data_IF_967847402756
#
_entry.id   IF_967847402756
#
_cell.length_a   1.000
_cell.length_b   1.000
_cell.length_c   1.000
_cell.angle_alpha   90.00
_cell.angle_beta   90.00
_cell.angle_gamma   90.00
#
_symmetry.space_group_name_H-M   'P 1'
#
loop_
_entity.id
_entity.type
_entity.pdbx_description
1 polymer ?
#
# COMPACT_ATOMS: atom_id res chain seq x y z
N UNK A 1 18.75 2.41 -24.47
CA UNK A 1 19.38 1.51 -23.04
C UNK A 1 18.01 0.59 -23.02
N UNK A 2 16.40 0.88 -23.74
CA UNK A 2 15.90 -0.81 -23.86
C UNK A 2 15.70 -0.84 -24.84
N UNK A 3 15.82 -2.21 -25.16
CA UNK A 3 16.11 -3.18 -26.90
C UNK A 3 14.91 -2.62 -27.73
N UNK A 4 15.47 -2.80 -29.28
CA UNK A 4 13.82 -2.56 -30.15
C UNK A 4 13.37 -3.84 -30.27
N UNK A 5 13.53 -4.77 -29.48
CA UNK A 5 13.13 -6.06 -29.44
C UNK A 5 11.85 -6.14 -28.59
N UNK A 6 10.79 -6.65 -29.19
CA UNK A 6 9.72 -6.84 -28.84
C UNK A 6 9.42 -8.25 -28.22
N UNK A 7 9.29 -8.31 -26.73
CA UNK A 7 9.64 -9.78 -26.43
C UNK A 7 8.37 -10.85 -27.00
N UNK A 8 8.22 -11.75 -27.43
CA UNK A 8 7.18 -12.89 -27.64
C UNK A 8 6.03 -12.84 -27.09
N UNK A 9 4.90 -12.62 -26.68
CA UNK A 9 3.83 -12.65 -26.15
C UNK A 9 3.32 -14.30 -25.56
N UNK A 10 2.89 -14.32 -24.26
CA UNK A 10 2.89 -15.77 -24.09
C UNK A 10 1.32 -16.25 -24.80
N UNK A 11 1.36 -17.41 -24.85
CA UNK A 11 0.38 -18.14 -25.87
C UNK A 11 -0.80 -17.44 -25.09
N UNK A 12 -2.46 -17.45 -26.02
CA UNK A 12 -3.46 -17.29 -25.34
C UNK A 12 -3.96 -18.04 -24.42
N UNK A 13 -4.30 -17.96 -23.01
CA UNK A 13 -4.86 -19.22 -21.85
C UNK A 13 -6.51 -19.80 -22.29
N UNK A 14 -6.22 -19.51 -23.21
CA UNK A 14 -7.55 -20.06 -24.08
C UNK A 14 -7.61 -21.85 -23.11
N UNK A 15 -6.91 -22.87 -22.79
CA UNK A 15 -7.02 -24.04 -22.44
C UNK A 15 -5.83 -24.03 -21.40
N UNK A 16 -5.89 -23.17 -20.36
CA UNK A 16 -4.33 -22.94 -19.54
C UNK A 16 -4.46 -21.55 -18.71
N UNK A 17 -3.93 -21.83 -17.99
CA UNK A 17 -3.99 -20.53 -16.54
C UNK A 17 -3.59 -19.31 -16.58
N UNK A 18 -4.22 -18.42 -16.31
CA UNK A 18 -3.25 -17.28 -16.51
C UNK A 18 -2.21 -16.75 -15.18
N UNK A 19 -1.23 -16.10 -16.09
CA UNK A 19 0.01 -16.50 -15.28
C UNK A 19 0.46 -14.58 -14.83
N UNK A 20 0.14 -14.62 -13.58
CA UNK A 20 0.15 -13.41 -13.02
C UNK A 20 1.99 -13.05 -12.13
N UNK A 21 2.87 -12.34 -12.57
CA UNK A 21 3.82 -11.84 -11.61
C UNK A 21 3.42 -10.64 -11.25
N UNK A 22 3.83 -11.16 -10.18
CA UNK A 22 4.07 -9.65 -8.99
C UNK A 22 5.62 -9.36 -8.35
N UNK A 23 5.85 -7.89 -8.90
CA UNK A 23 7.41 -7.57 -8.57
C UNK A 23 7.62 -6.21 -7.09
N UNK A 24 8.00 -7.22 -6.73
CA UNK A 24 8.40 -6.11 -5.34
C UNK A 24 9.65 -5.99 -4.80
N UNK A 25 10.24 -5.19 -4.06
CA UNK A 25 11.39 -4.90 -3.35
C UNK A 25 10.60 -5.46 -1.76
N UNK A 26 9.62 -5.50 -1.21
CA UNK A 26 8.92 -5.49 0.05
C UNK A 26 7.92 -6.63 0.42
N UNK A 27 8.39 -7.69 -0.06
CA UNK A 27 8.03 -9.24 0.06
C UNK A 27 8.35 -8.93 1.67
N UNK A 28 9.16 -8.25 2.76
CA UNK A 28 9.50 -8.25 3.75
C UNK A 28 8.62 -7.83 4.51
N UNK A 29 9.32 -6.95 6.04
CA UNK A 29 8.67 -6.01 7.33
C UNK A 29 8.37 -5.21 6.47
N UNK A 30 7.64 -5.14 5.48
CA UNK A 30 6.61 -3.32 4.95
C UNK A 30 5.70 -3.67 5.26
N UNK A 31 4.95 -2.48 5.20
CA UNK A 31 3.92 -2.25 4.71
C UNK A 31 2.46 -2.43 3.62
N UNK A 32 3.32 -2.90 2.60
CA UNK A 32 2.81 -3.73 1.55
C UNK A 32 2.68 -5.34 2.01
N UNK A 33 3.35 -5.64 2.47
CA UNK A 33 3.67 -7.24 2.67
C UNK A 33 2.45 -7.66 3.98
N UNK A 34 2.41 -6.23 4.86
CA UNK A 34 1.19 -6.26 6.07
C UNK A 34 0.19 -6.40 5.48
N UNK A 35 -0.17 -5.71 4.30
CA UNK A 35 -1.56 -5.45 4.08
C UNK A 35 -2.00 -6.60 2.83
N UNK A 36 -0.49 -7.38 2.07
CA UNK A 36 -0.80 -7.98 0.87
C UNK A 36 -0.51 -9.73 1.25
N UNK A 37 0.03 -9.80 2.04
CA UNK A 37 0.61 -11.04 2.49
C UNK A 37 -0.34 -12.18 1.96
N UNK A 38 -1.66 -12.22 2.29
CA UNK A 38 -2.70 -13.22 1.62
C UNK A 38 -2.90 -13.39 0.57
N UNK A 39 -3.18 -11.85 -0.35
CA UNK A 39 -3.53 -11.70 -1.60
C UNK A 39 -2.87 -12.52 -2.56
N UNK A 40 -2.07 -12.99 -2.56
CA UNK A 40 -0.88 -13.99 -3.44
C UNK A 40 -1.11 -15.09 -3.54
N UNK A 41 -1.35 -15.86 -2.10
CA UNK A 41 -2.07 -16.81 -1.96
C UNK A 41 -3.56 -17.31 -2.09
N UNK A 42 -4.35 -16.63 -2.15
CA UNK A 42 -5.52 -16.56 -2.09
C UNK A 42 -6.11 -16.39 -3.50
N UNK A 43 -5.38 -16.64 -4.47
CA UNK A 43 -5.89 -16.49 -6.12
C UNK A 43 -6.17 -18.28 -6.40
N UNK A 44 -7.45 -18.16 -7.35
CA UNK A 44 -8.05 -19.50 -7.51
C UNK A 44 -7.07 -20.03 -8.33
N UNK A 45 -6.58 -21.26 -7.62
CA UNK A 45 -5.41 -22.10 -8.45
C UNK A 45 -5.46 -23.31 -9.68
N UNK A 46 -6.82 -22.78 -10.16
CA UNK A 46 -7.82 -23.67 -11.13
C UNK A 46 -7.68 -22.30 -12.31
N UNK A 47 -7.87 -20.92 -12.07
CA UNK A 47 -7.57 -20.20 -13.34
C UNK A 47 -6.42 -19.52 -13.30
N UNK A 48 -5.54 -19.50 -11.91
CA UNK A 48 -3.94 -18.56 -12.53
C UNK A 48 -3.17 -19.31 -11.53
N UNK A 49 -2.30 -18.94 -11.92
CA UNK A 49 -0.86 -19.25 -11.69
C UNK A 49 0.15 -18.14 -10.97
N UNK A 50 0.05 -18.01 -10.36
CA UNK A 50 0.97 -16.77 -9.18
C UNK A 50 2.70 -16.80 -9.11
N UNK A 51 3.46 -16.09 -9.60
CA UNK A 51 4.78 -16.12 -9.54
C UNK A 51 5.03 -14.44 -8.62
N UNK A 52 5.58 -14.37 -7.59
CA UNK A 52 6.11 -13.30 -7.06
C UNK A 52 7.84 -13.14 -7.11
N UNK A 53 8.60 -11.57 -8.01
CA UNK A 53 9.74 -11.90 -8.29
C UNK A 53 10.48 -10.77 -7.17
N UNK A 54 11.02 -11.34 -5.96
CA UNK A 54 11.16 -10.36 -4.45
C UNK A 54 12.58 -10.11 -5.09
N UNK A 55 12.71 -8.18 -5.37
CA UNK A 55 14.20 -7.55 -5.67
C UNK A 55 15.00 -7.06 -4.40
N UNK A 56 14.59 -7.79 -3.37
CA UNK A 56 15.11 -7.85 -2.26
C UNK A 56 15.41 -9.21 -1.05
N UNK A 57 16.82 -9.21 -0.54
CA UNK A 57 16.91 -11.09 -0.04
C UNK A 57 15.79 -10.86 1.14
N UNK A 58 15.52 -12.19 1.53
CA UNK A 58 14.63 -12.04 2.36
C UNK A 58 15.21 -11.65 3.93
N UNK A 59 14.58 -10.95 4.85
CA UNK A 59 14.68 -10.91 5.95
C UNK A 59 14.66 -11.13 7.41
N UNK A 60 13.68 -12.59 6.65
CA UNK A 60 13.70 -13.50 7.56
C UNK A 60 12.32 -13.13 8.41
N UNK A 61 11.39 -12.63 7.99
CA UNK A 61 10.44 -11.94 8.70
C UNK A 61 9.18 -12.96 8.74
N UNK A 62 8.24 -12.93 9.36
CA UNK A 62 6.90 -13.89 9.43
C UNK A 62 6.18 -13.41 8.12
N UNK A 63 6.26 -12.52 8.06
CA UNK A 63 5.63 -11.93 6.42
C UNK A 63 6.26 -12.71 5.43
N UNK A 64 7.03 -12.23 5.17
CA UNK A 64 8.53 -13.49 3.98
C UNK A 64 8.06 -14.57 3.68
N UNK A 65 8.27 -15.29 4.83
CA UNK A 65 7.88 -16.48 5.10
C UNK A 65 6.23 -17.19 4.75
N UNK A 66 5.59 -16.26 5.12
CA UNK A 66 4.28 -16.87 4.96
C UNK A 66 3.92 -16.51 3.38
N UNK A 67 4.33 -15.52 2.33
CA UNK A 67 4.70 -14.91 0.91
C UNK A 67 4.68 -16.09 0.48
N UNK A 68 6.32 -16.71 0.54
CA UNK A 68 6.90 -18.07 0.13
C UNK A 68 6.22 -19.22 0.73
N UNK A 69 5.54 -19.49 1.60
CA UNK A 69 4.75 -20.69 2.00
C UNK A 69 3.35 -20.59 1.21
N UNK A 70 2.67 -19.46 1.09
CA UNK A 70 1.33 -19.52 0.51
C UNK A 70 0.98 -19.44 -0.88
N UNK A 71 1.95 -18.77 -1.76
CA UNK A 71 2.18 -18.55 -2.88
C UNK A 71 2.79 -20.12 -3.69
N UNK A 72 3.41 -21.13 -2.58
CA UNK A 72 4.22 -22.13 -3.00
C UNK A 72 5.63 -21.75 -3.66
N UNK A 73 5.99 -23.10 -3.29
CA UNK A 73 7.85 -23.25 -3.53
C UNK A 73 8.44 -22.61 -4.94
N UNK A 74 7.65 -23.02 -6.24
CA UNK A 74 7.92 -22.71 -7.70
C UNK A 74 7.31 -21.35 -7.80
N UNK A 75 6.37 -20.74 -6.60
CA UNK A 75 6.21 -19.27 -7.19
C UNK A 75 6.49 -18.31 -6.85
N UNK A 76 7.08 -18.31 -5.81
CA UNK A 76 8.14 -17.81 -5.22
C UNK A 76 9.57 -17.22 -5.84
N UNK A 77 10.19 -16.66 -6.22
CA UNK A 77 11.19 -15.97 -7.08
C UNK A 77 12.30 -14.89 -6.10
N UNK A 78 13.40 -15.42 -5.73
CA UNK A 78 14.29 -14.55 -5.09
C UNK A 78 15.37 -13.99 -6.61
N UNK A 79 14.85 -12.55 -6.93
CA UNK A 79 15.94 -12.16 -7.93
C UNK A 79 16.73 -11.05 -7.30
N UNK A 80 16.97 -11.02 -6.04
CA UNK A 80 17.52 -9.60 -5.51
C UNK A 80 19.12 -9.62 -5.84
N UNK A 81 19.67 -10.81 -6.52
CA UNK A 81 21.26 -10.73 -6.69
C UNK A 81 20.81 -11.01 -7.70
N UNK A 82 19.90 -10.22 -8.90
CA UNK A 82 19.93 -10.98 -10.25
C UNK A 82 20.16 -9.08 -11.07
N UNK A 83 20.81 -9.39 -12.06
CA UNK A 83 20.87 -8.14 -13.12
C UNK A 83 19.33 -8.10 -13.59
N UNK A 84 19.28 -7.05 -14.43
CA UNK A 84 18.10 -6.83 -14.76
C UNK A 84 17.59 -7.73 -16.36
N UNK A 85 18.59 -8.06 -17.17
CA UNK A 85 18.22 -8.66 -18.51
C UNK A 85 18.01 -9.71 -17.59
N UNK A 86 18.51 -10.70 -16.78
CA UNK A 86 18.37 -12.15 -16.36
C UNK A 86 16.81 -11.98 -15.78
N UNK A 87 16.71 -11.14 -15.12
CA UNK A 87 15.13 -10.85 -14.71
C UNK A 87 14.23 -10.71 -15.68
N UNK A 88 14.25 -10.01 -16.71
CA UNK A 88 13.26 -9.79 -17.98
C UNK A 88 12.95 -10.59 -18.49
N UNK A 89 14.55 -11.68 -18.88
CA UNK A 89 14.89 -13.20 -19.73
C UNK A 89 13.39 -14.28 -18.58
N UNK A 90 13.62 -14.43 -17.17
CA UNK A 90 13.45 -14.71 -16.48
C UNK A 90 11.68 -14.82 -16.30
N UNK A 91 11.30 -13.48 -16.97
CA UNK A 91 9.92 -13.36 -16.65
C UNK A 91 8.83 -13.68 -18.41
N UNK A 92 9.81 -13.31 -19.49
CA UNK A 92 9.81 -14.05 -20.22
C UNK A 92 9.23 -15.74 -20.48
N UNK A 93 10.50 -16.58 -19.84
CA UNK A 93 10.65 -18.07 -20.03
C UNK A 93 9.63 -17.92 -19.05
N UNK A 94 9.10 -17.23 -18.09
CA UNK A 94 7.81 -17.98 -16.95
C UNK A 94 6.57 -17.84 -17.40
N UNK A 95 6.46 -16.59 -18.92
CA UNK A 95 5.34 -16.63 -19.98
C UNK A 95 4.68 -16.09 -18.89
N UNK A 96 4.50 -14.59 -18.29
CA UNK A 96 3.77 -14.24 -17.99
C UNK A 96 2.57 -13.56 -18.64
N UNK A 97 1.87 -13.25 -18.63
CA UNK A 97 0.42 -12.76 -18.74
C UNK A 97 0.36 -11.11 -18.47
N UNK A 98 -0.09 -11.16 -16.89
CA UNK A 98 -0.09 -9.89 -16.57
C UNK A 98 1.56 -9.67 -15.39
N UNK A 99 1.61 -8.42 -15.27
CA UNK A 99 3.06 -7.99 -14.58
C UNK A 99 2.56 -7.04 -13.70
N UNK A 100 2.39 -7.16 -12.36
CA UNK A 100 2.20 -6.42 -11.86
C UNK A 100 3.53 -5.65 -10.45
N UNK A 101 3.65 -3.88 -10.83
CA UNK A 101 4.44 -3.46 -10.19
C UNK A 101 3.82 -3.25 -8.79
N UNK A 102 4.31 -3.39 -7.68
CA UNK A 102 4.14 -3.17 -5.98
C UNK A 102 4.81 -2.20 -5.90
N UNK A 103 5.98 -1.26 -6.57
CA UNK A 103 6.74 -0.49 -5.86
C UNK A 103 6.55 0.40 -6.72
N UNK A 104 5.97 1.16 -7.60
CA UNK A 104 5.99 2.27 -8.28
C UNK A 104 7.05 2.84 -8.03
N UNK A 105 7.29 4.73 -7.74
CA UNK A 105 8.65 5.36 -7.30
C UNK A 105 9.17 5.53 -6.13
N UNK A 106 9.09 3.99 -5.35
CA UNK A 106 9.41 4.03 -4.01
C UNK A 106 10.71 3.47 -3.77
N UNK A 107 11.58 3.64 -2.63
CA UNK A 107 13.18 2.81 -2.66
C UNK A 107 13.02 1.48 -2.87
N UNK A 108 13.74 0.89 -3.41
CA UNK A 108 14.05 -0.54 -3.91
C UNK A 108 13.49 -0.89 -5.21
N UNK A 109 12.50 -0.09 -5.86
CA UNK A 109 12.07 0.00 -6.96
C UNK A 109 12.41 -0.43 -8.44
N UNK A 110 12.35 -1.31 -9.09
CA UNK A 110 13.32 -1.33 -10.53
C UNK A 110 12.70 -1.70 -11.69
N UNK A 111 11.80 -0.03 -11.99
CA UNK A 111 10.89 -0.19 -13.32
C UNK A 111 11.46 -0.33 -14.38
N UNK A 112 12.98 -0.31 -14.58
CA UNK A 112 13.13 -0.77 -16.10
C UNK A 112 13.44 -2.19 -16.20
N UNK A 113 12.62 -2.98 -15.79
CA UNK A 113 11.94 -4.30 -16.03
C UNK A 113 11.22 -4.29 -16.49
N UNK A 114 10.11 -3.48 -15.67
CA UNK A 114 8.83 -3.06 -16.81
C UNK A 114 9.12 -2.17 -18.19
N UNK A 115 10.02 -1.14 -17.98
CA UNK A 115 10.02 -0.72 -19.34
C UNK A 115 10.63 -1.40 -20.30
N UNK A 116 11.30 -2.55 -19.94
CA UNK A 116 11.72 -3.40 -21.22
C UNK A 116 10.43 -4.65 -21.94
N UNK A 117 9.29 -4.21 -21.29
CA UNK A 117 7.69 -4.98 -21.39
C UNK A 117 8.05 -6.17 -21.85
N UNK A 118 8.64 -7.06 -20.68
CA UNK A 118 8.89 -8.59 -20.75
C UNK A 118 7.23 -9.31 -21.16
N UNK A 119 6.12 -8.33 -20.61
CA UNK A 119 4.63 -9.21 -21.16
C UNK A 119 3.52 -8.28 -21.86
N UNK A 120 2.29 -8.62 -22.07
CA UNK A 120 1.74 -7.87 -22.54
C UNK A 120 1.12 -6.83 -21.69
N UNK A 121 0.52 -6.79 -20.45
CA UNK A 121 0.01 -6.47 -19.73
C UNK A 121 0.56 -5.96 -19.19
N UNK A 122 1.08 -4.63 -18.40
CA UNK A 122 1.50 -4.11 -17.37
C UNK A 122 0.67 -3.17 -16.26
N UNK A 123 0.62 -3.50 -15.10
CA UNK A 123 0.08 -2.90 -14.40
C UNK A 123 0.49 -2.30 -12.60
N UNK A 124 0.62 -1.27 -12.51
CA UNK A 124 0.52 -0.75 -11.18
C UNK A 124 -0.84 -1.59 -10.00
N UNK A 125 -0.26 -1.77 -8.39
CA UNK A 125 -0.92 -1.72 -7.68
C UNK A 125 -0.42 -1.33 -6.55
N UNK A 126 -0.93 -0.45 -5.65
CA UNK A 126 -0.43 -0.29 -3.97
C UNK A 126 0.56 0.32 -3.44
N UNK A 127 1.85 -0.02 -4.33
CA UNK A 127 3.41 0.21 -3.53
C UNK A 127 3.18 1.69 -4.14
N UNK A 128 2.86 2.46 -5.02
CA UNK A 128 3.08 4.20 -5.08
C UNK A 128 1.60 4.38 -5.24
N UNK A 129 1.54 5.68 -5.03
CA UNK A 129 0.26 6.59 -4.42
C UNK A 129 0.24 7.66 -5.58
N UNK A 130 0.31 7.27 -7.02
CA UNK A 130 0.29 8.06 -7.71
C UNK A 130 0.64 7.59 -9.51
N UNK A 131 0.47 8.18 -10.63
CA UNK A 131 0.93 7.74 -11.58
C UNK A 131 2.47 7.48 -11.87
N UNK A 132 2.61 6.41 -12.40
CA UNK A 132 3.80 6.12 -12.88
C UNK A 132 4.64 7.49 -14.47
N UNK A 133 3.70 7.24 -15.00
CA UNK A 133 3.66 8.48 -16.09
C UNK A 133 4.25 7.71 -17.50
N UNK A 134 4.53 6.66 -17.49
CA UNK A 134 5.77 5.69 -18.02
C UNK A 134 5.61 5.52 -19.09
N UNK A 135 4.45 5.34 -20.02
CA UNK A 135 4.07 4.73 -21.48
C UNK A 135 4.63 3.54 -21.37
N UNK A 136 5.41 2.75 -20.24
CA UNK A 136 5.29 1.15 -20.28
C UNK A 136 4.13 0.69 -19.29
N UNK A 137 3.65 1.44 -17.93
CA UNK A 137 2.35 1.37 -17.33
C UNK A 137 1.11 0.96 -18.15
N UNK A 138 0.45 -0.09 -18.17
CA UNK A 138 -0.73 -0.05 -19.02
C UNK A 138 -2.00 0.68 -18.10
N UNK A 139 -1.75 -0.23 -16.70
CA UNK A 139 -3.67 -0.08 -16.12
C UNK A 139 -2.66 0.17 -14.14
N UNK A 140 -3.55 0.95 -13.78
CA UNK A 140 -3.45 1.32 -12.72
C UNK A 140 -4.46 0.42 -11.78
N UNK A 141 -4.48 -0.57 -10.64
CA UNK A 141 -5.58 -0.77 -10.00
C UNK A 141 -5.99 0.30 -9.02
N UNK A 142 -7.31 0.65 -9.16
CA UNK A 142 -8.11 1.86 -8.50
C UNK A 142 -9.31 1.66 -7.72
N UNK A 143 -9.76 2.34 -6.95
CA UNK A 143 -11.10 2.93 -6.62
C UNK A 143 -11.48 4.16 -7.40
N UNK A 144 -13.18 4.44 -7.60
CA UNK A 144 -13.93 5.83 -7.69
C UNK A 144 -14.00 6.78 -6.61
N UNK A 145 -13.62 6.19 -5.61
CA UNK A 145 -13.75 7.48 -5.09
C UNK A 145 -12.17 7.89 -4.38
N UNK A 146 -11.24 7.24 -4.13
CA UNK A 146 -10.03 7.60 -4.40
C UNK A 146 -9.26 8.28 -5.73
N UNK A 147 -9.53 7.12 -6.91
CA UNK A 147 -8.98 7.91 -8.03
C UNK A 147 -10.19 7.87 -9.05
N UNK A 148 -10.90 9.00 -9.13
CA UNK A 148 -12.64 9.37 -9.43
C UNK A 148 -12.30 9.20 -11.06
N UNK A 149 -13.16 8.92 -12.16
CA UNK A 149 -12.82 8.40 -13.60
C UNK A 149 -12.58 9.60 -14.15
N UNK A 150 -12.88 11.19 -13.59
CA UNK A 150 -12.37 12.45 -14.28
C UNK A 150 -11.10 13.23 -14.02
N UNK A 151 -10.01 12.07 -13.31
CA UNK A 151 -8.78 12.04 -13.34
C UNK A 151 -8.18 11.24 -14.55
N UNK A 152 -8.52 10.55 -15.34
CA UNK A 152 -7.40 9.92 -16.69
C UNK A 152 -7.62 10.44 -17.75
N UNK A 153 -6.49 10.92 -18.22
CA UNK A 153 -6.52 11.70 -19.96
C UNK A 153 -7.13 10.88 -20.83
N UNK A 154 -6.93 9.66 -20.74
CA UNK A 154 -7.53 8.62 -21.76
C UNK A 154 -9.58 8.76 -21.65
N UNK A 155 -9.97 9.13 -20.79
CA UNK A 155 -11.13 8.85 -19.76
C UNK A 155 -12.02 10.39 -20.64
N UNK A 156 -11.03 11.25 -20.84
CA UNK A 156 -11.54 12.98 -20.62
C UNK A 156 -11.43 12.80 -22.15
N UNK A 157 -10.26 12.18 -22.85
CA UNK A 157 -9.88 12.19 -24.24
C UNK A 157 -11.29 11.47 -24.54
N UNK A 158 -12.24 10.59 -24.57
CA UNK A 158 -13.00 9.63 -24.99
C UNK A 158 -14.23 10.73 -24.80
N UNK A 159 -14.60 11.04 -23.78
CA UNK A 159 -16.01 12.36 -23.80
C UNK A 159 -15.90 13.48 -24.67
N UNK A 160 -14.63 13.80 -25.15
CA UNK A 160 -14.47 14.63 -26.81
C UNK A 160 -14.37 14.14 -27.97
N UNK A 161 -14.37 12.54 -28.08
CA UNK A 161 -13.89 12.19 -28.91
C UNK A 161 -15.23 10.94 -29.07
N UNK A 162 -16.53 10.91 -28.69
CA UNK A 162 -17.32 9.58 -28.57
C UNK A 162 -17.58 8.83 -29.50
N UNK A 163 -17.37 9.27 -30.59
CA UNK A 163 -17.55 8.42 -31.64
C UNK A 163 -15.75 7.81 -32.65
N UNK A 164 -15.40 7.45 -32.25
CA UNK A 164 -13.75 6.53 -32.14
C UNK A 164 -13.61 5.24 -31.55
N UNK A 165 -13.68 4.22 -32.11
CA UNK A 165 -13.45 2.92 -31.89
C UNK A 165 -12.04 2.62 -30.84
N UNK A 166 -11.27 3.52 -30.78
CA UNK A 166 -10.04 3.44 -29.68
C UNK A 166 -9.83 4.73 -29.39
N UNK A 167 -8.78 4.92 -28.32
CA UNK A 167 -8.25 5.72 -27.35
C UNK A 167 -6.60 5.84 -28.26
N UNK A 168 -6.06 5.38 -28.99
CA UNK A 168 -4.47 5.15 -29.79
C UNK A 168 -4.66 6.90 -29.98
N UNK A 169 -5.07 7.82 -30.15
CA UNK A 169 -4.62 9.18 -29.57
C UNK A 169 -5.14 10.26 -28.66
N UNK A 170 -5.49 9.05 -27.68
CA UNK A 170 -5.75 10.00 -26.48
C UNK A 170 -4.95 9.69 -25.37
N UNK A 171 -3.46 9.01 -25.96
CA UNK A 171 -2.17 9.50 -25.00
C UNK A 171 -2.34 10.66 -24.70
N UNK A 172 -1.22 11.44 -23.78
CA UNK A 172 -0.57 12.45 -23.29
C UNK A 172 0.02 13.18 -24.36
N UNK A 173 -0.10 14.69 -24.26
CA UNK A 173 0.40 15.26 -25.48
C UNK A 173 1.45 16.23 -23.99
N UNK A 174 2.69 16.39 -24.39
CA UNK A 174 3.10 16.62 -23.01
C UNK A 174 3.52 18.14 -23.06
N UNK A 175 2.66 18.96 -24.05
CA UNK A 175 2.98 20.33 -24.38
C UNK A 175 1.36 21.16 -24.08
N UNK A 176 0.28 19.68 -23.77
CA UNK A 176 -0.74 20.15 -22.95
C UNK A 176 -1.02 20.89 -21.67
N UNK A 177 -1.15 21.90 -21.60
CA UNK A 177 -1.38 23.42 -20.78
C UNK A 177 -2.51 22.84 -19.57
N UNK A 178 -3.43 21.77 -20.35
CA UNK A 178 -4.32 21.17 -19.51
C UNK A 178 -4.16 20.35 -17.95
N UNK A 179 -4.34 21.02 -17.17
CA UNK A 179 -3.26 20.24 -15.40
C UNK A 179 -5.40 19.65 -15.19
N UNK A 180 -6.20 19.32 -15.58
CA UNK A 180 -7.16 19.12 -14.80
C UNK A 180 -7.20 17.14 -14.75
N UNK A 181 -6.11 17.10 -15.54
CA UNK A 181 -6.05 15.24 -15.51
C UNK A 181 -4.45 14.94 -14.68
N UNK A 182 -4.67 13.92 -14.14
CA UNK A 182 -3.30 13.42 -13.43
C UNK A 182 -2.88 12.13 -13.51
N UNK A 183 -3.63 11.45 -14.36
CA UNK A 183 -3.09 9.62 -14.77
C UNK A 183 -3.07 9.59 -16.09
N UNK A 184 -1.92 9.09 -16.59
CA UNK A 184 -1.59 8.30 -17.87
C UNK A 184 -1.95 6.86 -18.30
N UNK A 185 -2.42 6.30 -17.26
CA UNK A 185 -2.19 4.70 -17.02
C UNK A 185 -4.27 4.55 -16.90
N UNK A 186 -4.57 3.39 -17.78
CA UNK A 186 -5.96 3.37 -17.44
C UNK A 186 -6.70 3.07 -16.28
N UNK A 187 -7.58 3.02 -15.36
CA UNK A 187 -7.85 2.62 -14.18
C UNK A 187 -8.61 1.05 -14.56
N UNK A 188 -8.38 0.40 -13.91
CA UNK A 188 -8.96 -1.03 -13.82
C UNK A 188 -9.61 -0.83 -11.96
N UNK A 189 -11.05 -0.41 -12.27
CA UNK A 189 -11.89 -0.30 -10.56
C UNK A 189 -12.29 -1.97 -10.08
N UNK A 190 -11.73 -1.66 -9.04
CA UNK A 190 -12.26 -2.28 -8.00
C UNK A 190 -13.75 -2.03 -7.45
N UNK A 191 -14.91 -3.19 -7.29
CA UNK A 191 -16.20 -2.66 -6.70
C UNK A 191 -16.15 -2.40 -5.58
N UNK A 192 -15.21 -1.93 -4.73
CA UNK A 192 -15.45 -1.55 -3.35
C UNK A 192 -14.24 -0.73 -3.10
N UNK A 193 -13.29 -1.25 -2.62
CA UNK A 193 -11.77 -0.68 -2.65
C UNK A 193 -10.82 -1.34 -3.22
N UNK A 194 -9.54 -0.55 -3.59
CA UNK A 194 -8.28 -1.11 -4.45
C UNK A 194 -7.91 -1.51 -3.37
N UNK A 195 -7.85 -0.86 -1.77
CA UNK A 195 -7.32 -1.13 -0.96
C UNK A 195 -7.35 -2.42 0.07
N UNK A 196 -6.20 -3.49 0.05
CA UNK A 196 -6.21 -4.77 0.26
C UNK A 196 -5.81 -5.03 2.12
N UNK A 197 -6.08 -5.14 2.85
CA UNK A 197 -5.93 -5.18 4.56
C UNK A 197 -6.26 -6.99 4.86
N UNK A 198 -4.63 -6.94 5.63
CA UNK A 198 -4.74 -8.50 5.77
C UNK A 198 -5.04 -8.67 7.31
N UNK A 199 -5.68 -7.89 7.90
CA UNK A 199 -6.01 -7.46 9.48
C UNK A 199 -6.77 -8.85 10.01
N UNK A 200 -7.81 -9.27 9.38
CA UNK A 200 -8.72 -11.00 9.65
C UNK A 200 -7.14 -11.78 9.69
N UNK A 201 -6.39 -11.94 8.49
CA UNK A 201 -5.49 -13.04 8.44
C UNK A 201 -4.52 -13.07 9.34
N UNK A 202 -3.71 -11.71 9.65
CA UNK A 202 -2.73 -11.32 10.51
C UNK A 202 -2.69 -11.26 12.01
N UNK A 203 -4.17 -11.04 11.88
CA UNK A 203 -4.36 -10.78 13.55
C UNK A 203 -5.18 -12.33 13.89
N UNK A 204 -5.70 -12.82 13.59
CA UNK A 204 -5.92 -13.63 14.16
C UNK A 204 -6.00 -14.20 15.76
N UNK A 205 -6.66 -14.16 16.63
CA UNK A 205 -6.63 -15.49 17.86
C UNK A 205 -6.15 -16.48 17.32
N UNK A 206 -5.10 -16.76 17.41
CA UNK A 206 -4.11 -18.05 17.35
C UNK A 206 -5.22 -19.54 17.64
N UNK A 207 -6.08 -19.38 18.96
CA UNK A 207 -6.62 -20.43 19.27
C UNK A 207 -7.63 -20.44 18.82
N UNK A 208 -8.38 -20.66 17.69
CA UNK A 208 -9.59 -20.46 17.72
C UNK A 208 -9.54 -20.86 16.33
N UNK A 209 -10.24 -21.87 15.87
CA UNK A 209 -10.91 -22.60 14.74
C UNK A 209 -12.00 -21.93 14.53
N UNK A 210 -13.05 -21.88 15.33
CA UNK A 210 -13.75 -21.01 15.75
C UNK A 210 -14.03 -19.96 16.81
N UNK A 211 -14.23 -18.83 16.74
CA UNK A 211 -13.94 -17.76 17.40
C UNK A 211 -14.58 -18.28 18.88
N UNK A 212 -14.26 -18.53 20.12
CA UNK A 212 -14.78 -18.54 20.69
C UNK A 212 -15.78 -17.85 21.46
N UNK A 213 -15.44 -16.76 20.86
CA UNK A 213 -16.72 -15.46 20.91
C UNK A 213 -18.00 -15.97 20.39
N UNK A 214 -17.75 -16.46 19.41
CA UNK A 214 -18.91 -16.25 18.33
C UNK A 214 -20.16 -17.41 18.92
N UNK A 215 -19.82 -17.95 19.71
CA UNK A 215 -20.87 -18.86 20.29
C UNK A 215 -21.59 -18.10 22.12
N UNK A 216 -20.47 -17.04 21.92
CA UNK A 216 -20.95 -16.22 23.03
C UNK A 216 -21.92 -14.98 22.78
N UNK A 217 -22.62 -14.81 24.16
CA UNK A 217 -24.18 -13.78 23.59
C UNK A 217 -22.76 -12.12 23.41
N UNK A 218 -23.23 -11.74 22.05
CA UNK A 218 -22.14 -10.40 22.56
C UNK A 218 -22.07 -9.91 23.07
N UNK A 219 -22.80 -9.10 23.96
CA UNK A 219 -22.84 -8.30 25.03
C UNK A 219 -21.64 -8.16 25.66
N UNK A 220 -21.98 -10.11 26.32
CA UNK A 220 -20.88 -10.83 27.25
C UNK A 220 -19.30 -10.23 26.70
N UNK A 221 -19.58 -10.72 25.58
CA UNK A 221 -17.77 -10.44 24.66
C UNK A 221 -17.20 -9.38 24.83
N UNK A 222 -18.27 -8.19 24.66
CA UNK A 222 -18.13 -6.59 24.16
C UNK A 222 -17.34 -6.36 25.93
N UNK A 223 -18.52 -7.14 26.94
CA UNK A 223 -18.09 -6.44 28.33
C UNK A 223 -16.78 -6.78 29.03
N UNK A 224 -16.20 -8.39 28.44
CA UNK A 224 -14.94 -8.59 28.66
C UNK A 224 -13.44 -7.85 28.21
N UNK A 225 -13.80 -6.80 26.49
CA UNK A 225 -13.21 -6.68 25.67
C UNK A 225 -13.13 -5.34 26.34
N UNK A 226 -14.01 -4.76 26.82
CA UNK A 226 -13.90 -3.21 27.66
C UNK A 226 -12.93 -3.62 28.60
N UNK A 227 -13.58 -4.40 29.54
CA UNK A 227 -12.33 -4.64 30.10
C UNK A 227 -11.21 -4.63 30.64
N UNK A 228 -10.31 -5.12 29.25
CA UNK A 228 -9.44 -5.70 28.68
C UNK A 228 -8.82 -4.54 28.74
N UNK A 229 -9.78 -3.83 27.31
CA UNK A 229 -9.20 -2.32 26.70
C UNK A 229 -9.08 -1.48 27.98
N UNK A 230 -9.27 -0.69 28.86
CA UNK A 230 -9.51 -0.66 30.31
C UNK A 230 -8.27 -0.73 30.70
N UNK A 231 -7.88 -1.84 31.11
CA UNK A 231 -6.95 -2.17 31.91
C UNK A 231 -5.54 -1.92 31.32
N UNK A 232 -5.43 -2.00 30.01
CA UNK A 232 -4.35 -1.97 28.97
C UNK A 232 -4.14 -0.03 29.07
N UNK A 233 -5.16 0.51 28.52
CA UNK A 233 -5.24 1.93 28.13
C UNK A 233 -4.46 2.10 29.86
N UNK A 234 -4.92 2.04 31.29
CA UNK A 234 -3.96 2.71 32.32
C UNK A 234 -3.26 2.10 32.31
N UNK A 235 -2.13 0.82 31.86
CA UNK A 235 -1.07 0.41 32.30
C UNK A 235 -0.31 1.17 31.16
N UNK A 236 -1.07 1.39 29.91
CA UNK A 236 0.22 2.48 28.91
C UNK A 236 -0.10 4.01 29.56
N UNK A 237 -1.19 4.66 30.06
CA UNK A 237 -1.37 5.46 30.38
C UNK A 237 -1.41 5.89 32.01
N UNK A 238 -0.68 5.55 33.02
CA UNK A 238 -1.05 5.50 34.43
C UNK A 238 -1.40 6.90 34.91
N UNK A 239 -0.87 7.87 34.13
CA UNK A 239 -1.10 9.39 34.88
C UNK A 239 -2.34 10.12 34.24
N UNK A 240 -2.63 9.53 33.08
CA UNK A 240 -4.11 9.95 32.59
C UNK A 240 -5.44 9.81 33.27
N UNK A 241 -6.15 10.32 33.81
CA UNK A 241 -7.36 10.14 33.98
C UNK A 241 -8.75 9.47 33.20
N UNK A 242 -9.10 8.29 33.41
CA UNK A 242 -10.23 7.84 32.75
C UNK A 242 -10.80 8.50 31.82
N UNK A 243 -11.76 9.80 31.86
CA UNK A 243 -11.84 10.78 31.01
C UNK A 243 -11.10 12.17 30.59
N UNK A 244 -9.73 11.39 29.85
CA UNK A 244 -8.64 12.16 29.18
C UNK A 244 -9.20 11.30 27.39
N UNK A 245 -9.47 12.30 27.00
CA UNK A 245 -9.45 11.99 25.31
C UNK A 245 -8.12 11.86 25.38
N UNK A 246 -7.49 10.96 23.77
CA UNK A 246 -6.32 10.71 23.36
C UNK A 246 -6.19 10.77 21.80
N UNK A 247 -6.27 11.88 21.62
CA UNK A 247 -6.14 12.12 19.58
C UNK A 247 -4.79 11.50 19.56
N UNK A 248 -4.56 10.66 18.23
CA UNK A 248 -3.84 9.44 17.91
C UNK A 248 -3.33 10.08 16.40
N UNK A 249 -2.11 10.28 16.49
CA UNK A 249 -1.51 10.28 14.78
C UNK A 249 -0.02 9.41 14.64
N UNK A 250 -0.16 8.18 14.09
CA UNK A 250 1.10 7.19 13.88
C UNK A 250 1.79 7.33 12.90
N UNK A 251 0.97 8.54 11.69
CA UNK A 251 2.20 8.68 10.60
C UNK A 251 3.83 9.08 10.59
N UNK A 252 4.31 8.51 9.79
CA UNK A 252 5.45 9.70 9.61
C UNK A 252 5.25 10.70 10.09
N UNK A 253 6.53 11.71 10.20
CA UNK A 253 6.26 13.32 10.73
C UNK A 253 6.05 13.80 9.57
N UNK A 254 6.88 13.36 8.96
CA UNK A 254 6.88 14.20 7.15
C UNK A 254 5.81 14.79 6.74
N UNK A 255 4.55 14.13 6.96
CA UNK A 255 3.46 14.22 6.79
C UNK A 255 2.57 14.68 7.44
N UNK A 256 3.13 15.59 8.74
CA UNK A 256 2.46 16.47 9.22
C UNK A 256 3.13 17.82 8.84
N UNK A 257 1.66 18.54 8.11
CA UNK A 257 1.97 19.87 7.19
C UNK A 257 2.15 20.73 8.62
N UNK A 258 2.77 21.95 8.76
CA UNK A 258 2.24 22.93 9.25
C UNK A 258 0.42 23.55 9.76
N UNK A 259 0.15 23.36 8.30
CA UNK A 259 -1.63 23.72 8.67
C UNK A 259 -2.15 22.81 9.37
N UNK A 260 -2.18 21.68 9.25
CA UNK A 260 -2.80 20.19 9.96
C UNK A 260 -2.12 20.35 11.18
N UNK A 261 -0.77 20.76 11.95
CA UNK A 261 -0.35 20.84 12.96
C UNK A 261 -0.78 21.69 13.72
N UNK A 262 -1.34 23.03 13.25
CA UNK A 262 -2.30 24.22 13.71
C UNK A 262 -3.43 23.88 14.25
N UNK A 263 -4.06 23.41 13.41
CA UNK A 263 -5.08 22.98 13.91
C UNK A 263 -4.95 21.86 15.09
N UNK A 264 -4.74 20.46 15.13
CA UNK A 264 -4.32 19.65 16.30
C UNK A 264 -4.11 20.67 17.52
N UNK A 265 -3.46 21.47 16.98
CA UNK A 265 -3.03 22.67 18.95
C UNK A 265 -3.94 23.49 19.01
N UNK A 266 -5.26 23.85 18.03
CA UNK A 266 -6.23 24.67 18.57
C UNK A 266 -7.74 23.71 19.16
N UNK A 267 -7.37 22.36 18.13
CA UNK A 267 -8.11 21.57 18.65
C UNK A 267 -7.62 20.93 20.54
N UNK A 268 -5.97 20.76 20.80
CA UNK A 268 -5.83 20.59 21.95
C UNK A 268 -6.25 21.81 22.73
N UNK A 269 -6.11 23.03 22.49
CA UNK A 269 -6.34 23.61 23.22
C UNK A 269 -8.01 23.80 23.93
N UNK A 270 -9.05 24.05 23.02
CA UNK A 270 -10.25 23.87 22.97
C UNK A 270 -10.71 22.67 23.84
N UNK A 271 -9.82 21.54 24.06
CA UNK A 271 -10.01 20.48 24.88
C UNK A 271 -9.38 19.98 25.49
N UNK A 272 -9.60 20.90 27.18
CA UNK A 272 -8.34 20.69 28.14
C UNK A 272 -8.41 19.26 28.84
N UNK A 273 -8.89 18.40 28.55
CA UNK A 273 -8.73 17.17 28.91
C UNK A 273 -8.91 15.97 27.65
N UNK A 274 -7.35 16.62 27.15
CA UNK A 274 -7.13 15.67 26.07
C UNK A 274 -5.25 15.92 25.85
N UNK A 275 -5.30 14.69 24.77
CA UNK A 275 -3.38 14.75 24.75
C UNK A 275 -3.43 14.73 23.08
N UNK A 276 -2.39 14.94 22.54
CA UNK A 276 -2.14 14.26 20.89
C UNK A 276 -0.72 13.81 21.13
N UNK A 277 -1.25 12.19 20.84
CA UNK A 277 -0.06 10.81 20.70
C UNK A 277 0.57 10.66 19.19
N UNK A 278 1.67 10.93 19.08
CA UNK A 278 2.24 10.93 17.77
C UNK A 278 3.91 10.00 17.81
N UNK A 279 3.90 9.66 16.84
CA UNK A 279 5.04 8.91 16.57
C UNK A 279 6.49 9.39 16.15
N UNK A 280 7.30 9.16 17.43
CA UNK A 280 9.03 9.39 17.85
C UNK A 280 9.88 9.18 15.84
N UNK A 281 9.28 9.99 15.18
CA UNK A 281 9.92 9.25 13.64
C UNK A 281 9.45 10.12 12.56
N UNK A 282 11.10 10.74 12.18
CA UNK A 282 12.64 10.81 12.49
C UNK A 282 12.41 11.80 13.73
N UNK A 283 13.87 11.10 14.13
CA UNK A 283 14.44 11.74 15.32
C UNK A 283 14.20 13.24 15.73
N UNK A 284 14.79 14.13 14.72
CA UNK A 284 14.52 15.55 14.43
C UNK A 284 13.27 16.08 14.89
N UNK A 285 11.96 14.97 14.33
CA UNK A 285 10.64 15.50 14.16
C UNK A 285 10.21 15.97 15.83
N UNK A 286 10.55 15.48 17.08
CA UNK A 286 9.94 15.68 18.21
C UNK A 286 10.42 16.83 18.85
N UNK A 287 11.69 17.23 19.17
CA UNK A 287 11.92 18.60 19.40
C UNK A 287 11.39 19.63 18.54
N UNK A 288 10.99 19.39 17.30
CA UNK A 288 11.36 20.64 16.37
C UNK A 288 9.42 20.98 16.75
N UNK A 289 8.34 19.55 16.68
CA UNK A 289 7.24 19.93 16.90
C UNK A 289 6.98 20.57 18.73
N UNK A 290 7.51 20.11 19.77
CA UNK A 290 7.26 20.59 20.38
C UNK A 290 7.60 22.34 20.71
N UNK A 291 8.70 22.62 20.26
CA UNK A 291 9.47 23.90 19.92
C UNK A 291 7.93 24.81 19.50
N UNK A 292 7.38 24.03 18.59
CA UNK A 292 6.57 25.01 17.68
C UNK A 292 5.17 25.08 17.85
N UNK A 293 5.03 24.25 18.82
CA UNK A 293 3.46 23.82 19.99
C UNK A 293 3.43 25.05 21.26
N UNK A 294 5.13 25.41 21.93
CA UNK A 294 4.92 25.97 22.15
C UNK A 294 5.07 27.40 22.24
N UNK A 295 5.70 27.50 21.09
CA UNK A 295 5.43 28.74 20.34
C UNK A 295 4.08 29.33 19.62
N UNK A 296 3.36 28.31 19.03
CA UNK A 296 1.91 28.60 18.37
C UNK A 296 0.91 28.38 19.45
N UNK A 297 1.20 27.86 20.50
CA UNK A 297 -0.23 27.63 21.57
C UNK A 297 0.22 27.67 23.41
N UNK A 298 1.62 27.69 23.34
CA UNK A 298 1.86 27.67 24.84
C UNK A 298 2.51 26.67 25.83
N UNK A 299 2.71 26.58 26.36
CA UNK A 299 3.63 25.72 27.15
C UNK A 299 2.37 24.38 27.73
N UNK A 300 1.22 24.82 28.16
CA UNK A 300 0.25 23.88 28.58
C UNK A 300 -0.26 23.24 27.40
N UNK A 301 -0.42 23.42 26.52
CA UNK A 301 -0.96 23.10 24.97
C UNK A 301 0.60 21.88 24.67
N UNK A 302 1.61 22.52 24.21
CA UNK A 302 2.96 21.67 24.31
C UNK A 302 2.99 20.08 25.01
N UNK A 303 3.14 20.64 26.24
CA UNK A 303 2.89 19.29 27.53
C UNK A 303 2.13 18.68 27.24
N UNK A 304 0.82 18.57 26.26
CA UNK A 304 0.12 17.71 26.23
C UNK A 304 0.17 17.00 25.11
N UNK A 305 1.57 17.18 24.21
CA UNK A 305 1.96 16.38 23.20
C UNK A 305 2.99 15.38 23.48
N UNK A 306 2.31 13.54 23.36
CA UNK A 306 3.08 12.74 23.85
C UNK A 306 3.72 12.00 22.59
N UNK A 307 4.52 11.40 23.09
CA UNK A 307 5.66 10.28 21.59
C UNK A 307 5.82 9.07 22.23
N UNK A 308 5.62 7.68 21.10
CA UNK A 308 5.83 6.98 21.05
C UNK A 308 7.04 6.29 20.01
N UNK A 309 8.16 5.64 20.47
CA UNK A 309 9.01 5.34 19.64
C UNK A 309 7.88 4.01 18.48
N UNK A 310 9.01 4.24 17.13
CA UNK A 310 8.35 2.88 16.48
C UNK A 310 9.06 1.88 16.89
N UNK A 311 8.61 0.58 16.78
CA UNK A 311 9.08 -0.60 17.70
C UNK A 311 9.76 -1.19 16.18
N UNK A 312 10.55 -0.79 16.33
CA UNK A 312 12.02 -1.67 15.18
C UNK A 312 12.10 -2.98 16.10
N UNK A 313 11.23 -4.02 14.93
CA UNK A 313 11.18 -5.53 15.31
C UNK A 313 12.22 -6.13 14.43
#
# INVERSE_FOLDING_TARGET
WIGTTVYPPPPPPISGKIRIGYVSSDFNNHPLAHLMQSVFGLHDRNSFEVLCYATTASDGSTYRKKIERDVGGSGFIDVSGWDTEKIVRRIVDDRIHILINLNGYTKGARNEIFAARPCPVQMEFMGFAGTLASGWTDWIIADPIVCPPRMVSGEKWRKRHENLATDFDGDLDPECADEDWVYTEKFLYMPHSYFVCDHKQGFRDETAEVDPRSSRPTDEVWAEEEVRRWKMRREMFPDLSDDTVIFANFNQLYKVDPVIFKYWLEILASVPKSILWLLRFPAPGEPHLKLTAEKWAGPEVASRIMFTDVRLN
#
